data_IF_877734561985
#
_entry.id   IF_877734561985
#
_cell.length_a   1.000
_cell.length_b   1.000
_cell.length_c   1.000
_cell.angle_alpha   90.00
_cell.angle_beta   90.00
_cell.angle_gamma   90.00
#
_symmetry.space_group_name_H-M   'P 1'
#
loop_
_entity.id
_entity.type
_entity.pdbx_description
1 polymer ?
#
# COMPACT_ATOMS: atom_id res chain seq x y z
N UNK A 1 1.46 1.09 3.15
CA UNK A 1 0.98 -0.15 3.65
C UNK A 1 1.86 -1.05 2.52
N UNK A 2 1.64 -0.97 1.48
CA UNK A 2 2.81 -2.39 0.74
C UNK A 2 4.05 -2.36 1.35
N UNK A 3 4.79 -1.36 1.25
CA UNK A 3 5.87 -0.96 0.98
C UNK A 3 6.40 -1.40 2.65
N UNK A 4 5.55 -0.85 3.61
CA UNK A 4 5.83 -1.29 5.29
C UNK A 4 5.91 -2.45 5.45
N UNK A 5 4.37 -3.03 5.07
CA UNK A 5 4.33 -4.43 5.32
C UNK A 5 5.23 -5.43 4.65
N UNK A 6 5.69 -5.72 3.22
CA UNK A 6 6.37 -6.35 2.61
C UNK A 6 8.02 -6.00 3.11
N UNK A 7 8.36 -5.25 3.65
CA UNK A 7 9.66 -4.44 4.63
C UNK A 7 9.52 -5.65 5.96
N UNK A 8 8.57 -5.69 6.56
CA UNK A 8 8.18 -6.65 8.21
C UNK A 8 7.91 -7.96 7.98
N UNK A 9 7.47 -8.07 6.62
CA UNK A 9 7.31 -9.45 6.30
C UNK A 9 8.49 -10.20 5.64
N UNK A 10 9.45 -9.31 5.30
CA UNK A 10 10.87 -10.12 5.05
C UNK A 10 11.99 -9.99 5.67
N UNK A 11 11.76 -8.95 6.29
CA UNK A 11 12.98 -8.71 8.07
C UNK A 11 12.37 -10.12 8.48
N UNK A 12 11.37 -10.29 9.38
CA UNK A 12 10.99 -11.63 9.64
C UNK A 12 11.66 -12.46 9.33
N UNK A 13 11.26 -12.70 7.98
CA UNK A 13 11.30 -14.10 7.38
C UNK A 13 12.93 -14.20 7.10
N UNK A 14 14.04 -13.28 6.70
CA UNK A 14 15.22 -13.71 6.21
C UNK A 14 15.95 -12.41 6.94
N UNK A 15 16.02 -12.61 8.31
CA UNK A 15 16.92 -11.59 9.34
C UNK A 15 18.09 -11.51 8.95
N UNK A 16 18.90 -12.58 8.32
CA UNK A 16 19.98 -12.01 7.84
C UNK A 16 20.53 -11.12 6.37
N UNK A 17 19.28 -10.84 6.21
CA UNK A 17 19.38 -9.92 5.37
C UNK A 17 19.22 -8.83 5.45
N UNK A 18 19.95 -7.16 5.10
CA UNK A 18 19.66 -6.16 4.73
C UNK A 18 18.32 -5.83 3.96
N UNK A 19 17.28 -5.24 4.71
CA UNK A 19 16.24 -5.51 4.23
C UNK A 19 16.01 -3.69 4.43
N UNK A 20 15.59 -2.92 3.59
CA UNK A 20 14.93 -1.30 3.98
C UNK A 20 13.74 -0.92 2.98
N UNK A 21 12.85 -0.39 3.38
CA UNK A 21 12.05 0.64 3.11
C UNK A 21 12.50 1.98 2.93
N UNK A 22 12.63 2.50 1.73
CA UNK A 22 13.14 3.76 1.42
C UNK A 22 11.96 4.49 0.41
N UNK A 23 11.28 5.25 0.90
CA UNK A 23 10.31 6.17 -0.28
C UNK A 23 10.92 7.29 -0.15
N UNK A 24 10.32 8.73 -0.61
CA UNK A 24 11.00 9.81 -0.79
C UNK A 24 9.65 10.63 -0.13
N UNK A 25 8.34 10.27 -0.56
CA UNK A 25 7.23 11.10 -0.50
C UNK A 25 6.12 9.74 0.23
N UNK A 26 5.72 9.73 1.72
CA UNK A 26 5.24 9.47 2.37
C UNK A 26 4.12 10.07 2.78
N UNK A 27 2.71 9.40 2.82
CA UNK A 27 1.43 10.28 3.23
C UNK A 27 1.25 10.35 4.47
N UNK A 28 0.99 11.42 5.09
CA UNK A 28 0.75 11.55 6.74
C UNK A 28 -0.61 10.98 7.54
N UNK A 29 -1.07 10.59 6.32
CA UNK A 29 -2.81 9.62 6.26
C UNK A 29 -2.18 7.87 6.61
N UNK A 30 -0.91 7.63 6.30
CA UNK A 30 -0.71 6.29 7.36
C UNK A 30 0.49 6.29 7.71
N UNK A 31 1.16 7.65 8.22
CA UNK A 31 2.60 7.83 9.18
C UNK A 31 2.53 6.55 10.30
N UNK A 32 1.04 6.54 11.01
CA UNK A 32 1.30 5.61 12.24
C UNK A 32 1.48 4.82 11.87
N UNK A 33 1.55 3.54 10.85
CA UNK A 33 2.39 2.34 10.58
C UNK A 33 3.94 2.44 10.86
N UNK A 34 4.52 3.72 10.70
CA UNK A 34 5.27 3.45 10.66
C UNK A 34 6.59 4.68 9.97
N UNK A 35 8.01 4.49 9.75
CA UNK A 35 8.72 5.49 9.12
C UNK A 35 9.58 4.54 7.92
N UNK A 36 10.09 5.01 6.96
CA UNK A 36 11.17 4.80 6.33
C UNK A 36 12.37 4.31 6.87
N UNK A 37 13.26 3.98 6.22
CA UNK A 37 14.18 3.56 6.81
C UNK A 37 15.27 4.62 6.06
N UNK A 38 16.43 5.23 6.49
CA UNK A 38 17.71 6.07 6.06
C UNK A 38 18.66 5.18 6.07
N UNK A 39 18.97 5.22 4.14
CA UNK A 39 20.23 4.12 3.95
C UNK A 39 21.09 5.42 3.03
N UNK A 40 22.32 4.79 2.71
CA UNK A 40 22.95 5.51 2.48
C UNK A 40 22.76 4.97 0.71
N UNK A 41 23.59 6.20 -0.40
CA UNK A 41 23.22 5.50 -1.67
C UNK A 41 24.14 4.18 -2.16
N UNK A 42 24.85 4.19 -1.50
CA UNK A 42 25.77 2.61 -1.58
C UNK A 42 24.75 1.50 -0.91
N UNK A 43 23.77 1.47 -0.48
CA UNK A 43 22.90 0.45 -0.13
C UNK A 43 21.64 0.03 -1.35
N UNK A 44 21.89 1.23 -2.23
CA UNK A 44 21.42 0.52 -3.58
C UNK A 44 21.99 -0.33 -4.49
N UNK A 45 23.62 -0.07 -4.92
CA UNK A 45 24.06 -0.41 -5.02
C UNK A 45 24.23 -2.01 -4.96
N UNK A 46 23.73 -2.89 -6.00
CA UNK A 46 23.60 -4.26 -5.74
C UNK A 46 22.63 -4.61 -5.37
N UNK A 47 21.77 -3.90 -4.67
CA UNK A 47 20.24 -4.33 -4.09
C UNK A 47 19.60 -4.74 -5.32
N UNK A 48 18.92 -5.97 -4.58
CA UNK A 48 17.06 -5.89 -5.31
C UNK A 48 16.33 -4.99 -4.96
N UNK A 49 15.72 -3.93 -5.50
CA UNK A 49 14.78 -3.05 -5.63
C UNK A 49 13.35 -3.31 -6.16
N UNK A 50 12.62 -3.75 -4.75
CA UNK A 50 11.36 -4.00 -5.31
C UNK A 50 10.43 -2.78 -4.89
N UNK A 51 9.82 -2.52 -6.26
CA UNK A 51 8.74 -1.47 -6.70
C UNK A 51 7.24 -1.99 -5.81
N UNK A 52 6.56 -1.37 -4.96
CA UNK A 52 5.07 -2.06 -5.04
C UNK A 52 4.06 -0.81 -4.89
N UNK A 53 3.03 -1.17 -5.20
CA UNK A 53 1.53 -0.54 -5.81
C UNK A 53 2.31 1.00 -6.79
N UNK A 54 3.51 0.74 -8.08
CA UNK A 54 3.23 1.92 -8.46
C UNK A 54 2.94 1.69 -9.88
N UNK A 55 2.55 2.13 -10.58
CA UNK A 55 1.88 1.97 -11.64
C UNK A 55 2.62 2.38 -13.43
N UNK A 56 3.52 3.39 -12.93
CA UNK A 56 4.77 3.49 -13.96
C UNK A 56 6.07 4.07 -13.12
N UNK A 57 6.95 4.07 -14.23
CA UNK A 57 8.37 4.26 -13.24
C UNK A 57 8.79 5.38 -13.41
N UNK A 58 7.87 6.52 -13.68
CA UNK A 58 7.79 8.15 -13.10
C UNK A 58 7.18 8.48 -11.87
N UNK A 59 6.17 7.44 -11.52
CA UNK A 59 6.02 7.70 -10.51
C UNK A 59 6.31 6.98 -9.35
N UNK A 60 7.83 6.48 -9.35
CA UNK A 60 8.79 5.61 -8.39
C UNK A 60 8.92 7.30 -7.56
N UNK A 61 8.89 7.12 -5.54
CA UNK A 61 8.98 8.24 -5.45
C UNK A 61 10.02 8.28 -5.08
N UNK A 62 10.72 7.11 -4.70
CA UNK A 62 12.97 7.27 -4.75
C UNK A 62 13.10 7.19 -5.91
N UNK A 63 14.01 8.83 -5.91
CA UNK A 63 15.02 8.71 -7.09
C UNK A 63 15.57 7.97 -7.40
N UNK A 64 16.13 7.28 -6.43
CA UNK A 64 17.86 6.44 -6.35
C UNK A 64 17.03 4.57 -6.75
N UNK A 65 15.96 4.48 -7.26
CA UNK A 65 15.43 3.33 -7.08
C UNK A 65 16.12 2.82 -8.11
N UNK A 66 16.64 3.40 -9.37
CA UNK A 66 16.91 3.36 -10.42
C UNK A 66 19.13 2.78 -10.22
N UNK A 67 19.26 2.69 -9.35
CA UNK A 67 20.47 2.47 -8.74
C UNK A 67 20.79 0.95 -8.48
N UNK A 68 19.41 0.22 -7.85
CA UNK A 68 19.59 -1.02 -7.92
C UNK A 68 19.74 -1.91 -8.87
N UNK A 69 20.57 -2.78 -8.58
CA UNK A 69 21.10 -4.01 -9.49
C UNK A 69 19.71 -4.77 -10.52
N UNK A 70 18.92 -4.99 -9.76
CA UNK A 70 17.84 -5.50 -10.73
C UNK A 70 16.63 -4.84 -9.55
N UNK A 71 15.69 -4.53 -10.51
CA UNK A 71 13.81 -3.84 -10.20
C UNK A 71 13.06 -5.41 -10.53
N UNK A 72 12.13 -5.12 -9.29
CA UNK A 72 11.05 -5.89 -8.73
C UNK A 72 9.90 -5.11 -9.20
N UNK A 73 8.72 -5.25 -9.85
CA UNK A 73 7.81 -4.14 -9.99
C UNK A 73 6.24 -5.62 -9.17
N UNK A 74 5.80 -5.37 -8.40
CA UNK A 74 4.56 -5.52 -7.70
C UNK A 74 3.60 -4.59 -7.47
N UNK A 75 2.33 -4.53 -8.84
CA UNK A 75 1.58 -3.93 -8.66
C UNK A 75 -0.25 -4.28 -9.02
N UNK A 76 -0.99 -3.57 -9.04
CA UNK A 76 -2.43 -4.15 -8.97
C UNK A 76 -3.16 -2.92 -10.23
N UNK A 77 -2.03 -2.17 -10.50
CA UNK A 77 -2.77 -1.07 -11.71
C UNK A 77 -2.96 -1.75 -12.86
N UNK A 78 -3.82 -1.00 -14.10
CA UNK A 78 -3.87 -1.12 -15.25
C UNK A 78 -2.46 -0.91 -15.86
N UNK A 79 -1.59 -2.19 -16.86
CA UNK A 79 -0.19 -2.35 -16.87
C UNK A 79 0.21 -1.47 -18.02
N UNK A 80 0.15 -0.11 -18.46
CA UNK A 80 -0.10 0.61 -19.80
C UNK A 80 1.54 0.88 -19.66
N UNK A 81 2.45 0.65 -19.09
CA UNK A 81 3.71 1.15 -19.23
C UNK A 81 4.71 0.08 -18.38
N UNK A 82 4.48 -1.15 -18.68
CA UNK A 82 5.52 -2.50 -18.14
C UNK A 82 7.23 -1.33 -18.01
N UNK A 83 7.40 -1.84 -16.68
CA UNK A 83 8.92 -1.43 -16.04
C UNK A 83 9.81 -2.67 -15.08
N UNK A 84 10.96 -2.18 -14.62
CA UNK A 84 11.44 -3.20 -13.92
C UNK A 84 12.05 -4.65 -15.01
N UNK A 85 12.86 -5.14 -14.33
CA UNK A 85 13.84 -6.64 -14.71
C UNK A 85 12.61 -7.66 -14.17
N UNK A 86 11.56 -7.86 -13.67
CA UNK A 86 10.54 -8.75 -13.39
C UNK A 86 9.51 -7.62 -12.58
N UNK A 87 8.35 -8.10 -13.07
CA UNK A 87 7.01 -7.61 -13.21
C UNK A 87 5.99 -8.88 -13.07
N UNK A 88 5.40 -8.41 -11.61
CA UNK A 88 3.53 -9.19 -10.99
C UNK A 88 2.91 -8.12 -10.97
N UNK A 89 1.87 -8.54 -12.10
CA UNK A 89 0.84 -7.45 -11.87
C UNK A 89 -0.35 -7.91 -11.94
N UNK A 90 -1.16 -7.83 -10.95
CA UNK A 90 -2.53 -8.66 -11.34
C UNK A 90 -3.87 -7.29 -11.01
N UNK A 91 -4.42 -6.92 -12.20
CA UNK A 91 -5.55 -5.98 -12.65
C UNK A 91 -6.52 -6.17 -11.67
N UNK A 92 -6.97 -7.49 -11.55
CA UNK A 92 -7.98 -7.83 -10.65
C UNK A 92 -8.31 -7.91 -9.03
N UNK A 93 -6.66 -7.38 -8.86
CA UNK A 93 -6.64 -7.46 -6.99
C UNK A 93 -6.91 -6.05 -6.80
N UNK A 94 -7.76 -5.93 -5.38
CA UNK A 94 -8.04 -5.04 -4.51
C UNK A 94 -7.33 -3.88 -4.45
N UNK A 95 -5.90 -4.52 -4.39
CA UNK A 95 -4.66 -3.48 -3.69
C UNK A 95 -3.18 -4.74 -3.89
N UNK A 96 -2.22 -3.44 -3.95
CA UNK A 96 -0.88 -4.80 -3.78
C UNK A 96 -0.48 -5.00 -2.58
N UNK A 97 -1.53 -4.74 -1.66
CA UNK A 97 -1.26 -4.90 -0.20
C UNK A 97 -2.02 -6.62 -0.49
N UNK A 98 -3.31 -6.63 -1.22
CA UNK A 98 -3.71 -8.07 -0.96
C UNK A 98 -2.44 -9.28 -1.65
N UNK A 99 -1.84 -8.22 -2.87
CA UNK A 99 -1.25 -9.34 -3.29
C UNK A 99 -0.28 -10.33 -2.13
N UNK A 100 0.47 -8.95 -1.67
CA UNK A 100 2.07 -9.60 -0.68
C UNK A 100 1.54 -10.62 0.37
N UNK A 101 -0.10 -9.82 0.78
CA UNK A 101 -0.96 -11.33 2.24
C UNK A 101 -1.23 -12.80 1.34
N UNK A 102 -1.56 -12.90 0.14
CA UNK A 102 -1.49 -13.83 -0.73
C UNK A 102 -0.17 -14.46 -0.99
N UNK A 103 1.06 -13.63 -1.35
CA UNK A 103 2.38 -14.49 -1.33
C UNK A 103 2.99 -14.81 -0.31
N UNK A 104 2.94 -14.22 0.92
CA UNK A 104 2.47 -14.61 2.51
C UNK A 104 1.86 -16.02 2.60
N UNK A 105 0.50 -16.27 2.10
CA UNK A 105 -0.70 -17.21 2.75
C UNK A 105 0.35 -18.34 1.75
N UNK A 106 0.80 -18.31 0.13
CA UNK A 106 0.81 -19.39 -0.71
C UNK A 106 2.54 -19.44 -0.04
N UNK A 107 3.63 -18.95 0.52
CA UNK A 107 4.56 -19.62 1.28
C UNK A 107 4.78 -19.63 2.84
N UNK A 108 3.67 -19.79 3.17
CA UNK A 108 3.33 -19.71 4.59
C UNK A 108 4.59 -20.54 5.36
N UNK A 109 4.78 -21.64 4.87
CA UNK A 109 6.06 -22.39 5.35
C UNK A 109 7.44 -22.09 5.51
N UNK A 110 7.72 -21.09 4.93
CA UNK A 110 8.88 -20.41 4.56
C UNK A 110 8.99 -18.94 4.71
N UNK A 111 7.84 -17.99 4.88
CA UNK A 111 7.52 -16.98 5.57
C UNK A 111 6.72 -16.66 6.77
N UNK A 112 7.20 -15.45 7.74
CA UNK A 112 7.12 -15.17 9.12
C UNK A 112 6.12 -13.61 8.62
N UNK A 113 4.95 -14.09 9.20
CA UNK A 113 3.87 -13.00 9.06
C UNK A 113 3.67 -12.32 10.37
N UNK A 114 4.40 -11.46 11.02
CA UNK A 114 4.34 -10.60 12.08
C UNK A 114 3.18 -9.72 11.84
N UNK A 115 2.69 -9.46 13.60
CA UNK A 115 1.23 -8.61 13.84
C UNK A 115 1.76 -6.87 12.72
N UNK A 116 2.75 -6.93 12.71
CA UNK A 116 3.39 -5.18 12.44
C UNK A 116 3.20 -5.76 10.34
N UNK A 117 3.63 -6.21 10.48
CA UNK A 117 3.69 -6.80 9.00
C UNK A 117 1.98 -6.85 8.47
N UNK A 118 1.31 -7.24 9.37
CA UNK A 118 -0.06 -7.98 9.19
C UNK A 118 -1.22 -6.40 9.45
N UNK A 119 -0.61 -5.55 10.10
CA UNK A 119 -1.38 -4.44 10.60
C UNK A 119 -1.40 -3.42 9.19
N UNK A 120 0.38 -3.19 8.74
CA UNK A 120 0.52 -2.86 7.76
C UNK A 120 -0.57 -3.27 6.27
N UNK A 121 -0.21 -4.19 5.99
CA UNK A 121 -0.77 -4.72 4.92
C UNK A 121 -2.27 -4.36 5.00
N UNK A 122 -2.97 -5.07 6.21
CA UNK A 122 -4.25 -4.79 6.29
C UNK A 122 -4.73 -3.73 5.93
N UNK A 123 -4.22 -2.68 6.56
CA UNK A 123 -4.47 -1.18 6.54
C UNK A 123 -4.16 -0.37 5.07
N UNK A 124 -3.27 -0.93 4.26
CA UNK A 124 -3.20 -0.82 2.80
C UNK A 124 -4.43 -1.65 1.91
N UNK A 125 -5.13 -2.49 2.49
CA UNK A 125 -6.22 -3.25 1.77
C UNK A 125 -7.24 -2.45 1.89
N UNK A 126 -7.43 -1.74 3.43
CA UNK A 126 -8.76 -0.99 3.59
C UNK A 126 -8.39 0.68 2.90
N UNK A 127 -7.99 1.18 2.77
CA UNK A 127 -7.23 2.29 2.04
C UNK A 127 -7.44 2.05 0.55
N UNK A 128 -7.13 1.18 -0.35
CA UNK A 128 -7.34 1.29 -1.82
C UNK A 128 -8.44 0.23 -1.68
N UNK A 129 -9.49 -0.50 -1.13
CA UNK A 129 -10.37 -0.70 -1.09
C UNK A 129 -11.97 0.18 -0.52
N UNK A 130 -11.15 1.26 -0.25
CA UNK A 130 -12.45 2.11 0.47
C UNK A 130 -13.12 1.18 1.85
N UNK A 131 -12.11 0.33 2.26
CA UNK A 131 -12.79 -0.21 3.48
C UNK A 131 -13.98 -1.46 2.97
N UNK A 132 -12.70 -2.38 1.96
CA UNK A 132 -13.68 -3.51 1.35
C UNK A 132 -15.19 -3.09 0.26
N UNK A 133 -15.14 -1.95 -0.47
CA UNK A 133 -16.60 -1.50 -1.06
C UNK A 133 -16.36 -1.20 -2.61
N UNK A 134 -15.29 -1.33 -3.06
CA UNK A 134 -14.43 -1.23 -4.45
C UNK A 134 -15.27 -2.54 -4.80
N UNK A 135 -15.70 -2.44 -6.38
CA UNK A 135 -16.10 -3.60 -7.31
C UNK A 135 -15.19 -4.71 -7.24
N UNK A 136 -13.47 -4.47 -6.72
CA UNK A 136 -12.07 -5.27 -7.08
C UNK A 136 -12.26 -6.29 -6.01
N UNK A 137 -13.06 -5.84 -4.92
CA UNK A 137 -13.62 -6.05 -3.33
C UNK A 137 -13.73 -8.03 -3.97
N UNK A 138 -13.39 -9.19 -3.33
CA UNK A 138 -14.02 -10.16 -3.70
C UNK A 138 -13.58 -11.56 -2.52
N UNK A 139 -14.47 -12.82 -2.73
CA UNK A 139 -13.81 -13.70 -1.51
C UNK A 139 -12.44 -13.73 -1.44
N UNK A 140 -11.82 -13.60 -2.34
CA UNK A 140 -10.03 -13.99 -2.09
C UNK A 140 -9.38 -12.41 -1.18
N UNK A 141 -9.71 -11.64 -1.53
CA UNK A 141 -9.92 -10.41 -0.40
C UNK A 141 -9.96 -10.54 0.63
N UNK A 142 -11.24 -10.90 0.68
CA UNK A 142 -11.57 -11.53 2.59
C UNK A 142 -11.03 -12.57 3.02
N UNK A 143 -10.65 -13.37 2.14
CA UNK A 143 -9.75 -14.68 2.51
C UNK A 143 -8.52 -13.74 3.03
N UNK A 144 -7.70 -13.18 2.56
CA UNK A 144 -6.61 -12.14 2.57
C UNK A 144 -6.29 -11.59 3.72
N UNK A 145 -7.76 -10.59 3.80
CA UNK A 145 -8.33 -9.98 5.24
C UNK A 145 -8.07 -10.69 6.67
N UNK A 146 -8.66 -11.81 6.58
CA UNK A 146 -9.22 -12.63 7.41
C UNK A 146 -7.76 -13.56 7.98
N UNK A 147 -6.46 -13.54 7.20
CA UNK A 147 -5.28 -14.27 7.22
C UNK A 147 -4.02 -13.64 8.32
N UNK A 148 -4.67 -12.11 8.14
CA UNK A 148 -4.22 -11.00 8.42
C UNK A 148 -4.62 -10.45 10.15
N UNK A 149 -6.00 -10.53 9.96
CA UNK A 149 -6.93 -10.53 11.14
C UNK A 149 -6.29 -11.71 12.26
N UNK A 150 -6.40 -12.90 11.92
CA UNK A 150 -5.21 -14.19 12.44
C UNK A 150 -4.32 -13.46 13.54
N UNK A 151 -3.88 -12.74 12.72
CA UNK A 151 -2.14 -12.33 13.78
C UNK A 151 -2.67 -11.05 14.83
N UNK A 152 -3.87 -10.79 14.92
CA UNK A 152 -4.45 -10.31 16.39
C UNK A 152 -4.62 -8.95 16.17
N UNK A 153 -3.97 -8.21 15.54
CA UNK A 153 -3.96 -6.84 14.90
C UNK A 153 -5.17 -5.80 15.50
N UNK A 154 -4.56 -5.06 16.14
CA UNK A 154 -5.86 -3.73 16.47
C UNK A 154 -6.56 -3.23 14.93
N UNK A 155 -7.40 -4.03 14.99
CA UNK A 155 -8.18 -2.89 13.83
C UNK A 155 -8.92 -1.85 14.19
N UNK A 156 -9.20 -1.98 15.40
CA UNK A 156 -10.42 -0.46 16.22
C UNK A 156 -9.05 0.74 16.33
N UNK A 157 -7.87 0.83 16.64
CA UNK A 157 -6.60 1.88 16.74
C UNK A 157 -6.69 2.27 15.07
N UNK A 158 -6.36 1.16 13.99
CA UNK A 158 -6.46 1.31 12.22
C UNK A 158 -6.92 1.83 12.41
N UNK A 159 -8.95 1.86 12.65
CA UNK A 159 -9.91 2.56 12.01
C UNK A 159 -10.35 3.76 12.82
N UNK A 160 -9.52 4.24 13.73
CA UNK A 160 -9.29 5.24 14.62
C UNK A 160 -8.61 6.27 13.83
N UNK A 161 -7.24 5.87 13.11
CA UNK A 161 -6.13 6.76 12.55
C UNK A 161 -7.22 7.10 11.20
N UNK A 162 -7.83 6.23 10.22
CA UNK A 162 -8.18 6.03 8.91
C UNK A 162 -9.08 7.13 8.84
N UNK A 163 -9.66 7.16 10.28
CA UNK A 163 -11.12 8.11 10.12
C UNK A 163 -10.90 9.31 11.01
N UNK A 164 -9.67 10.66 11.16
CA UNK A 164 -8.74 11.47 11.73
C UNK A 164 -9.11 12.14 10.50
N UNK A 165 -9.64 13.15 11.18
CA UNK A 165 -10.00 14.25 9.66
C UNK A 165 -9.71 15.58 10.43
N UNK A 166 -8.62 16.60 10.07
CA UNK A 166 -8.04 17.53 10.39
C UNK A 166 -9.17 18.84 10.63
N UNK A 167 -8.96 19.72 11.08
CA UNK A 167 -9.91 20.78 11.79
C UNK A 167 -10.00 21.57 10.14
N UNK A 168 -8.99 22.02 9.42
CA UNK A 168 -8.98 22.29 8.09
C UNK A 168 -9.24 21.94 7.38
N UNK A 169 -10.02 20.63 7.41
CA UNK A 169 -10.86 19.87 6.13
C UNK A 169 -11.79 19.63 6.72
N UNK A 170 -12.76 19.78 8.33
CA UNK A 170 -13.42 19.75 8.66
C UNK A 170 -14.66 20.70 7.78
N UNK A 171 -13.96 21.90 7.85
CA UNK A 171 -14.77 23.11 7.28
C UNK A 171 -14.92 23.14 5.25
N UNK A 172 -14.22 22.29 4.65
CA UNK A 172 -14.08 21.92 3.14
C UNK A 172 -15.37 21.00 3.68
N UNK A 173 -15.38 19.56 4.56
CA UNK A 173 -16.20 18.83 4.25
C UNK A 173 -18.00 19.05 4.50
N UNK A 174 -18.06 19.97 5.41
CA UNK A 174 -19.16 20.46 5.44
C UNK A 174 -19.56 21.83 4.68
N UNK A 175 -18.62 22.73 3.86
CA UNK A 175 -18.93 23.77 2.78
C UNK A 175 -19.32 22.71 1.52
N UNK A 176 -18.55 21.53 0.70
CA UNK A 176 -18.58 21.04 -0.03
C UNK A 176 -20.22 20.05 -0.45
N UNK A 177 -20.64 19.68 0.37
CA UNK A 177 -22.15 19.19 0.21
C UNK A 177 -23.10 20.12 0.11
N UNK A 178 -22.85 21.43 1.07
CA UNK A 178 -23.83 21.98 1.16
C UNK A 178 -24.04 23.39 -0.23
N UNK A 179 -22.90 22.76 -0.90
CA UNK A 179 -22.67 23.96 -2.24
C UNK A 179 -22.64 23.02 -3.92
N UNK A 180 -23.02 21.80 -3.40
CA UNK A 180 -23.27 21.26 -4.98
C UNK A 180 -24.40 21.42 -5.22
N UNK A 181 -24.17 21.78 -6.87
CA UNK A 181 -25.46 22.12 -7.66
C UNK A 181 -25.48 21.12 -9.14
N UNK A 182 -26.40 20.41 -9.25
CA UNK A 182 -27.00 19.56 -10.24
C UNK A 182 -27.59 20.19 -11.22
N UNK A 183 -26.88 19.64 -12.63
CA UNK A 183 -27.06 20.38 -13.71
C UNK A 183 -28.99 19.36 -14.38
N UNK A 184 -29.94 19.58 -15.31
CA UNK A 184 -30.59 19.20 -16.09
C UNK A 184 -30.66 17.80 -15.92
N UNK A 185 -29.39 17.35 -15.79
CA UNK A 185 -28.84 15.76 -16.59
C UNK A 185 -29.04 15.15 -15.45
N UNK A 186 -28.70 15.80 -14.22
CA UNK A 186 -28.35 14.87 -13.08
C UNK A 186 -26.87 14.84 -12.33
N UNK A 187 -25.94 15.76 -13.16
CA UNK A 187 -24.14 15.71 -13.08
C UNK A 187 -24.58 16.63 -11.70
N UNK A 188 -23.71 16.15 -11.14
CA UNK A 188 -23.46 16.72 -9.66
C UNK A 188 -21.84 18.05 -10.42
N UNK A 189 -21.70 19.26 -9.80
CA UNK A 189 -20.82 19.98 -9.99
C UNK A 189 -20.28 20.53 -8.75
N UNK A 190 -19.29 21.32 -8.49
CA UNK A 190 -18.90 21.52 -7.74
C UNK A 190 -17.93 23.41 -7.88
N UNK A 191 -18.07 24.61 -7.54
CA UNK A 191 -16.48 25.62 -7.67
C UNK A 191 -16.29 25.70 -6.74
N UNK A 192 -14.69 25.57 -7.11
CA UNK A 192 -14.20 25.76 -5.69
C UNK A 192 -13.38 27.25 -6.13
#
# INVERSE_FOLDING_TARGET
GSCLGLRALLRASFPDKQIAAANEDVSDYVSFLGSDDEVPESFYEGALGIVTDTATEKRISNSRAGLCRELVKIDHHIDVEPYGDLSWVEEDRSSCCEMIADFYNSFRDRLVLTEEAAACLYTGMCTDSLRFKTKETGGETLRMAAVLLDRGIDTETIFAHLSLVEQSELAFHAWGPANVRFTEHGVAYLYL
#
